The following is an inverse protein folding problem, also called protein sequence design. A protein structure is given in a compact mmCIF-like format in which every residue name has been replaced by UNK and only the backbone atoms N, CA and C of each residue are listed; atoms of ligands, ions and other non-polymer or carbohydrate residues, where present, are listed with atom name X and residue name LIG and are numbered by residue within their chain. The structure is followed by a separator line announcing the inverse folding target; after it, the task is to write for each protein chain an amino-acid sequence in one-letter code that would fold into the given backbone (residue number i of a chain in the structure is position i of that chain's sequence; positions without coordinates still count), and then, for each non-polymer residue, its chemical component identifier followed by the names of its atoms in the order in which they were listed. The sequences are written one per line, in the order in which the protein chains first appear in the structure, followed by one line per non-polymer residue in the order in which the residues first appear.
data_IF_884900774028
#
_entry.id   IF_884900774028
#
_cell.length_a   1.000
_cell.length_b   1.000
_cell.length_c   1.000
_cell.angle_alpha   90.00
_cell.angle_beta   90.00
_cell.angle_gamma   90.00
#
_symmetry.space_group_name_H-M   'P 1'
#
loop_
_entity.id
_entity.type
_entity.pdbx_description
1 polymer ?
#
# COMPACT_ATOMS: atom_id res chain seq x y z
N UNK A 1 27.98 24.16 -5.86
CA UNK A 1 27.92 22.11 -5.40
C UNK A 1 26.45 22.46 -6.21
N UNK A 2 25.88 22.07 -7.00
CA UNK A 2 24.66 22.02 -8.25
C UNK A 2 23.64 21.47 -7.17
N UNK A 3 22.89 21.75 -6.47
CA UNK A 3 21.66 20.80 -5.61
C UNK A 3 20.86 20.61 -6.96
N UNK A 4 20.96 19.20 -7.22
CA UNK A 4 20.21 18.64 -8.36
C UNK A 4 18.67 18.57 -7.58
N UNK A 5 17.78 19.86 -7.55
CA UNK A 5 16.95 19.43 -6.65
C UNK A 5 15.96 19.07 -7.90
N UNK A 6 15.30 17.83 -8.38
CA UNK A 6 14.15 17.45 -8.55
C UNK A 6 12.96 18.39 -8.56
N UNK A 7 12.59 17.61 -7.51
CA UNK A 7 11.00 18.23 -7.28
C UNK A 7 11.18 19.40 -5.29
N UNK A 8 10.48 20.95 -5.59
CA UNK A 8 10.01 21.47 -4.90
C UNK A 8 9.15 22.11 -4.40
N UNK A 9 8.44 22.25 -3.40
CA UNK A 9 7.26 22.96 -3.22
C UNK A 9 6.87 23.38 -1.65
N UNK A 10 5.76 23.05 -1.56
CA UNK A 10 5.33 23.74 -0.04
C UNK A 10 4.04 23.09 0.28
N UNK A 11 4.30 22.65 1.66
CA UNK A 11 3.88 21.59 3.16
C UNK A 11 2.11 22.22 2.81
N UNK A 12 1.71 23.09 3.06
CA UNK A 12 0.47 23.36 2.79
C UNK A 12 -0.41 22.82 1.69
N UNK A 13 0.76 22.91 0.56
CA UNK A 13 -0.20 22.24 -0.43
C UNK A 13 -0.18 20.73 -0.50
N UNK A 14 1.32 20.13 -0.56
CA UNK A 14 1.24 18.71 -0.57
C UNK A 14 2.09 18.30 1.03
N UNK A 15 1.09 17.83 1.70
CA UNK A 15 1.46 17.13 3.07
C UNK A 15 2.44 16.25 3.35
N UNK A 16 3.61 15.67 3.95
CA UNK A 16 4.77 14.70 4.27
C UNK A 16 3.86 13.42 3.85
N UNK A 17 2.52 13.24 4.49
CA UNK A 17 2.21 11.96 3.92
C UNK A 17 1.96 11.60 1.84
N UNK A 18 1.41 12.90 1.16
CA UNK A 18 1.52 12.80 0.02
C UNK A 18 2.87 12.90 -0.73
N UNK A 19 3.61 13.48 0.17
CA UNK A 19 4.95 13.25 -0.17
C UNK A 19 5.88 11.67 -0.42
N UNK A 20 5.60 11.38 0.41
CA UNK A 20 5.99 10.09 0.29
C UNK A 20 5.01 9.05 -0.74
N UNK A 21 4.14 9.29 -0.54
CA UNK A 21 3.62 8.24 -1.52
C UNK A 21 3.90 8.67 -3.10
N UNK A 22 4.51 9.81 -3.34
CA UNK A 22 4.70 10.50 -4.86
C UNK A 22 5.96 10.15 -4.97
N UNK A 23 7.18 10.15 -3.63
CA UNK A 23 8.28 9.59 -3.79
C UNK A 23 8.28 7.88 -3.79
N UNK A 24 7.30 7.67 -3.06
CA UNK A 24 7.04 5.87 -2.97
C UNK A 24 6.73 5.70 -5.00
N UNK A 25 5.67 5.89 -5.32
CA UNK A 25 5.48 5.52 -6.60
C UNK A 25 6.53 5.77 -7.68
N UNK A 26 7.38 6.70 -7.75
CA UNK A 26 8.50 7.57 -8.78
C UNK A 26 9.71 6.30 -8.08
N UNK A 27 9.66 5.35 -7.29
CA UNK A 27 10.62 4.87 -6.87
C UNK A 27 12.27 5.60 -6.43
N UNK A 28 11.65 6.83 -6.17
CA UNK A 28 13.19 7.60 -6.04
C UNK A 28 14.21 7.75 -5.08
N UNK A 29 15.19 7.85 -5.77
CA UNK A 29 16.19 8.07 -4.91
C UNK A 29 16.76 9.46 -4.27
N UNK A 30 16.97 9.95 -3.25
CA UNK A 30 17.55 10.82 -2.60
C UNK A 30 17.07 11.73 -1.35
N UNK A 31 17.23 12.60 -1.29
CA UNK A 31 17.26 13.36 0.02
C UNK A 31 15.86 14.24 -0.05
N UNK A 32 15.37 13.96 0.38
CA UNK A 32 13.93 15.17 0.79
C UNK A 32 14.04 15.91 2.11
N UNK A 33 14.12 17.49 2.00
CA UNK A 33 14.63 18.30 3.16
C UNK A 33 13.51 19.13 3.34
N UNK A 34 12.66 19.14 4.42
CA UNK A 34 12.02 19.91 4.92
C UNK A 34 12.26 20.64 5.69
N UNK A 35 12.20 22.42 5.19
CA UNK A 35 11.99 23.76 5.98
C UNK A 35 10.74 24.23 6.40
N UNK A 36 10.79 25.08 8.09
CA UNK A 36 9.92 25.42 8.32
C UNK A 36 10.50 27.13 9.46
N UNK A 37 9.70 27.76 9.24
CA UNK A 37 9.75 29.11 9.61
C UNK A 37 10.02 28.92 11.40
N UNK A 38 8.89 27.59 11.84
CA UNK A 38 8.91 27.37 12.73
C UNK A 38 10.18 26.47 13.63
N UNK A 39 11.02 26.04 12.93
CA UNK A 39 12.07 25.13 13.79
C UNK A 39 13.27 25.38 13.03
N UNK A 40 14.52 25.57 14.14
CA UNK A 40 15.67 25.95 13.37
C UNK A 40 16.62 24.91 12.46
N UNK A 41 16.06 23.91 12.57
CA UNK A 41 16.48 22.63 12.08
C UNK A 41 15.93 22.35 11.39
N UNK A 42 16.48 22.25 9.75
CA UNK A 42 15.47 21.26 8.83
C UNK A 42 15.37 19.93 9.04
N UNK A 43 14.12 19.28 8.77
CA UNK A 43 13.63 18.36 8.55
C UNK A 43 14.83 16.80 7.48
N UNK A 44 15.12 16.40 7.71
CA UNK A 44 15.64 15.31 6.28
C UNK A 44 15.23 13.83 6.61
N UNK A 45 14.68 13.96 5.22
CA UNK A 45 14.57 12.04 5.16
C UNK A 45 15.01 11.47 4.21
N UNK A 46 15.81 10.68 4.28
CA UNK A 46 16.62 9.87 3.61
C UNK A 46 16.04 8.58 2.56
N UNK A 47 15.20 8.79 1.11
CA UNK A 47 14.97 7.78 0.76
C UNK A 47 15.22 7.11 -0.57
N UNK A 48 15.39 5.87 -0.26
CA UNK A 48 16.14 4.42 -0.78
C UNK A 48 14.49 3.60 -1.75
N UNK A 49 14.67 3.51 -2.98
CA UNK A 49 13.64 3.21 -3.71
C UNK A 49 11.90 3.35 -3.36
N UNK A 50 12.48 4.90 -2.87
CA UNK A 50 10.97 5.51 -2.65
C UNK A 50 10.64 4.94 -1.48
N UNK A 51 10.98 4.13 -0.63
CA UNK A 51 11.14 4.06 1.12
C UNK A 51 12.07 4.72 1.57
N UNK A 52 11.38 5.57 2.86
CA UNK A 52 12.55 6.36 3.85
C UNK A 52 13.25 5.60 5.15
N UNK A 53 14.33 5.04 4.43
CA UNK A 53 15.46 4.52 5.31
C UNK A 53 15.91 4.97 6.25
N UNK A 54 16.06 6.66 6.63
CA UNK A 54 16.92 7.34 7.95
C UNK A 54 15.96 8.89 7.94
N UNK A 55 15.50 9.39 8.80
CA UNK A 55 15.03 10.93 8.81
C UNK A 55 16.16 11.49 10.51
N UNK A 56 16.27 12.42 9.90
CA UNK A 56 16.62 13.69 11.41
C UNK A 56 15.67 14.94 11.27
N UNK A 57 15.74 15.22 12.50
CA UNK A 57 15.49 16.74 12.91
C UNK A 57 16.54 17.00 14.29
N UNK A 58 17.34 18.17 13.82
CA UNK A 58 17.86 18.34 15.21
C UNK A 58 18.81 17.45 15.58
N UNK A 59 18.48 16.70 16.55
CA UNK A 59 18.70 15.73 17.92
C UNK A 59 17.66 14.52 17.49
N UNK A 60 16.85 14.52 17.24
CA UNK A 60 16.04 13.39 16.72
C UNK A 60 16.68 12.99 15.57
N UNK A 61 16.37 11.24 15.65
CA UNK A 61 16.81 10.54 14.48
C UNK A 61 15.40 9.47 14.34
N UNK A 62 16.10 8.69 13.18
CA UNK A 62 14.88 7.47 12.85
C UNK A 62 13.61 7.44 12.84
N UNK A 63 13.10 7.12 13.52
CA UNK A 63 11.20 6.68 13.11
C UNK A 63 10.60 8.57 13.98
N UNK A 64 11.44 8.58 15.31
CA UNK A 64 11.04 9.75 15.94
C UNK A 64 10.76 11.07 15.40
N UNK A 65 12.17 11.22 15.00
CA UNK A 65 12.04 12.67 13.71
C UNK A 65 11.08 12.37 12.79
N UNK A 66 10.92 10.85 12.06
CA UNK A 66 9.42 11.22 11.11
C UNK A 66 8.41 11.18 11.41
N UNK A 67 8.26 11.07 12.74
CA UNK A 67 6.62 10.84 12.78
C UNK A 67 6.73 12.79 13.28
N UNK A 68 7.26 13.08 13.66
CA UNK A 68 7.56 14.46 14.47
C UNK A 68 7.50 15.46 13.05
N UNK A 69 7.95 15.15 11.95
CA UNK A 69 8.07 16.03 10.34
C UNK A 69 6.69 15.88 9.99
N UNK A 70 5.81 14.95 10.37
CA UNK A 70 4.07 14.87 10.21
C UNK A 70 3.27 15.91 10.64
N UNK A 71 4.12 16.37 12.06
CA UNK A 71 3.17 17.73 12.72
C UNK A 71 3.54 19.24 11.85
N UNK A 72 4.45 18.97 10.68
CA UNK A 72 5.04 19.92 9.76
C UNK A 72 3.88 20.50 8.90
N UNK A 73 3.32 21.73 9.34
CA UNK A 73 2.06 21.80 8.04
C UNK A 73 1.92 23.10 7.32
N UNK A 74 2.96 23.83 7.71
CA UNK A 74 3.49 25.17 6.97
C UNK A 74 5.14 24.79 6.73
N UNK A 75 5.68 25.37 5.60
CA UNK A 75 6.94 24.73 5.45
C UNK A 75 6.90 24.53 4.09
N UNK A 76 8.52 24.28 3.67
CA UNK A 76 8.65 24.28 1.95
C UNK A 76 9.50 23.14 1.79
N UNK A 77 9.01 22.10 0.83
CA UNK A 77 10.58 20.91 0.75
C UNK A 77 10.82 21.01 -0.54
N UNK A 78 12.39 19.88 -0.46
CA UNK A 78 12.69 20.10 -1.44
C UNK A 78 13.43 18.79 -1.44
N UNK A 79 13.59 18.31 -2.39
CA UNK A 79 13.84 17.08 -3.15
C UNK A 79 15.09 17.06 -3.89
N UNK A 80 16.26 16.24 -3.54
CA UNK A 80 17.31 16.37 -4.19
C UNK A 80 17.38 14.59 -4.62
N UNK A 81 17.57 14.34 -5.88
CA UNK A 81 17.81 13.31 -6.19
C UNK A 81 19.38 13.01 -6.43
N UNK A 82 19.75 11.89 -5.55
CA UNK A 82 21.34 11.52 -5.10
C UNK A 82 21.58 9.69 -4.40
N UNK A 83 22.36 10.12 -4.74
CA UNK A 83 22.62 8.07 -3.99
C UNK A 83 22.87 8.57 -2.71
N UNK A 84 21.52 8.16 -1.84
CA UNK A 84 21.76 7.80 -0.11
C UNK A 84 22.52 6.42 -0.05
N UNK A 85 23.63 7.11 0.95
CA UNK A 85 24.32 5.64 1.75
C UNK A 85 24.12 6.74 3.06
N UNK A 86 22.42 5.69 3.07
CA UNK A 86 22.72 5.75 4.44
C UNK A 86 21.67 4.28 4.94
N UNK A 87 22.13 3.94 6.42
CA UNK A 87 21.27 2.61 6.84
C UNK A 87 20.13 2.72 7.14
N UNK A 88 19.63 1.48 6.62
CA UNK A 88 18.03 1.02 7.09
C UNK A 88 17.67 1.25 8.11
N UNK A 89 17.60 2.61 8.95
CA UNK A 89 16.46 1.91 10.53
C UNK A 89 15.56 2.45 10.24
N UNK A 90 14.54 2.91 9.50
CA UNK A 90 13.32 2.54 9.47
C UNK A 90 12.61 1.57 8.58
N UNK A 91 11.92 0.24 9.14
CA UNK A 91 12.36 -0.72 9.34
C UNK A 91 10.21 -1.15 8.96
N UNK A 92 9.70 -0.07 8.82
CA UNK A 92 8.14 0.19 9.05
C UNK A 92 7.85 0.26 7.08
N UNK A 93 6.51 -0.45 6.95
CA UNK A 93 6.05 -0.34 5.40
C UNK A 93 5.28 1.36 5.42
N UNK A 94 5.63 1.98 4.52
CA UNK A 94 5.82 3.45 3.78
C UNK A 94 4.29 4.03 4.41
N UNK A 95 3.16 3.12 3.65
CA UNK A 95 1.70 3.25 3.79
C UNK A 95 1.29 3.36 5.41
N UNK A 96 2.07 2.04 6.30
CA UNK A 96 1.60 2.49 7.67
C UNK A 96 1.94 3.20 8.54
N UNK A 97 3.67 3.72 8.03
CA UNK A 97 4.27 5.43 8.26
C UNK A 97 3.24 6.26 7.88
N UNK A 98 2.94 6.87 6.93
CA UNK A 98 1.91 7.60 6.41
C UNK A 98 0.64 7.34 7.52
N UNK A 99 0.00 6.55 7.54
CA UNK A 99 -1.17 6.27 8.54
C UNK A 99 -1.37 6.01 9.71
N UNK A 100 -0.16 5.84 10.51
CA UNK A 100 -0.13 6.18 11.89
C UNK A 100 0.55 7.65 11.64
N UNK A 101 1.08 8.05 11.05
CA UNK A 101 1.86 9.68 11.10
C UNK A 101 0.63 10.43 11.09
N UNK A 102 -0.18 10.33 9.89
CA UNK A 102 -1.44 11.17 9.88
C UNK A 102 -3.11 10.74 11.21
N UNK A 103 -2.54 9.75 11.78
CA UNK A 103 -3.46 9.58 13.06
C UNK A 103 -2.79 9.73 14.39
N UNK A 104 -1.38 9.72 14.47
CA UNK A 104 -0.69 10.50 15.42
C UNK A 104 -1.52 12.11 15.15
N UNK A 105 -1.30 12.38 14.49
CA UNK A 105 -1.18 14.12 14.46
C UNK A 105 -3.40 14.33 14.28
N UNK A 106 -3.99 13.79 14.25
CA UNK A 106 -5.20 14.09 14.13
C UNK A 106 -5.41 13.68 15.93
N UNK A 107 -4.90 12.85 16.70
CA UNK A 107 -5.10 12.13 18.05
C UNK A 107 -4.49 13.32 18.75
N UNK A 108 -3.92 14.06 18.05
CA UNK A 108 -2.66 15.57 19.18
C UNK A 108 -1.84 14.85 19.40
N UNK A 109 -0.97 13.94 19.46
CA UNK A 109 0.33 13.32 19.96
C UNK A 109 1.34 13.69 18.99
N UNK A 110 1.70 14.46 17.85
CA UNK A 110 2.06 14.76 17.08
C UNK A 110 1.80 16.29 17.33
N UNK A 111 2.98 17.41 17.49
CA UNK A 111 2.95 18.91 17.90
C UNK A 111 2.66 19.78 16.34
N UNK A 112 1.62 20.51 16.36
CA UNK A 112 1.76 20.51 14.85
C UNK A 112 2.45 21.89 14.80
N UNK A 113 3.60 22.24 14.00
CA UNK A 113 4.40 23.14 13.63
C UNK A 113 3.87 23.87 12.64
N UNK A 114 3.40 25.39 13.16
CA UNK A 114 2.97 25.92 11.48
C UNK A 114 2.27 27.31 11.89
N UNK A 115 1.50 28.25 10.92
CA UNK A 115 0.98 29.49 11.73
C UNK A 115 -0.07 28.43 11.73
N UNK A 116 -0.49 29.25 13.57
CA UNK A 116 -2.05 28.77 14.22
C UNK A 116 -3.17 29.29 13.73
N UNK A 117 -3.18 29.20 12.50
CA UNK A 117 -4.75 28.97 11.68
C UNK A 117 -5.60 28.56 12.75
N UNK A 118 -6.41 29.62 13.37
CA UNK A 118 -7.48 29.38 14.46
C UNK A 118 -8.72 28.84 12.78
N UNK A 119 -8.56 28.16 12.10
CA UNK A 119 -9.55 27.14 11.25
C UNK A 119 -10.20 26.96 12.98
N UNK A 120 -11.60 26.99 12.94
CA UNK A 120 -12.15 25.47 13.26
C UNK A 120 -11.37 24.80 13.57
N UNK A 121 -11.49 23.95 14.56
CA UNK A 121 -11.21 22.59 14.88
C UNK A 121 -12.82 22.36 14.40
N UNK A 122 -13.31 21.59 13.61
CA UNK A 122 -14.47 21.35 13.30
C UNK A 122 -15.02 19.90 15.01
N UNK A 123 -16.06 20.73 15.18
CA UNK A 123 -16.59 20.32 16.46
C UNK A 123 -16.57 18.95 16.72
N UNK A 124 -16.32 18.20 17.83
CA UNK A 124 -16.20 17.20 18.31
C UNK A 124 -17.86 16.26 17.05
N UNK A 125 -17.58 16.00 16.22
CA UNK A 125 -18.85 15.05 15.60
C UNK A 125 -18.57 13.61 16.39
N UNK A 126 -19.42 14.11 17.58
CA UNK A 126 -19.33 12.36 18.42
C UNK A 126 -19.91 11.15 17.33
N UNK A 127 -18.81 10.53 16.44
CA UNK A 127 -19.39 9.48 15.21
C UNK A 127 -19.09 9.89 14.16
N UNK A 128 -17.91 10.51 13.62
CA UNK A 128 -17.27 10.33 12.66
C UNK A 128 -16.50 9.57 12.45
N UNK A 129 -16.52 7.91 11.76
CA UNK A 129 -15.52 6.63 11.19
C UNK A 129 -14.00 7.69 10.36
N UNK A 130 -13.59 7.56 11.55
CA UNK A 130 -12.11 7.94 11.03
C UNK A 130 -11.94 8.14 9.62
N UNK A 131 -11.33 8.75 9.06
CA UNK A 131 -10.97 8.79 7.85
C UNK A 131 -10.42 7.81 6.98
N UNK A 132 -11.38 7.33 5.82
CA UNK A 132 -10.68 6.14 5.17
C UNK A 132 -9.27 6.41 4.76
N UNK A 133 -8.09 5.19 4.58
CA UNK A 133 -7.13 5.30 3.92
C UNK A 133 -7.31 5.92 2.34
N UNK A 134 -6.54 6.82 2.00
CA UNK A 134 -6.64 7.33 0.29
C UNK A 134 -5.25 6.82 -0.11
N UNK A 135 -4.90 5.74 -1.18
CA UNK A 135 -4.52 5.50 -2.29
C UNK A 135 -4.55 6.39 -3.76
N UNK A 136 -3.28 7.61 -3.52
CA UNK A 136 -3.19 7.97 -4.86
C UNK A 136 -2.01 7.28 -5.59
N UNK A 137 -1.99 7.34 -7.03
CA UNK A 137 -0.93 7.21 -8.17
C UNK A 137 -0.66 7.87 -8.33
N UNK A 138 0.34 7.55 -9.71
CA UNK A 138 1.22 8.12 -10.57
C UNK A 138 0.33 8.87 -11.43
N UNK A 139 1.46 10.24 -12.29
CA UNK A 139 1.20 10.23 -13.28
C UNK A 139 0.89 9.39 -14.91
N UNK A 140 -0.31 9.59 -15.22
CA UNK A 140 -1.57 8.07 -15.88
C UNK A 140 -0.76 8.39 -17.23
N UNK A 141 -0.48 7.00 -18.34
CA UNK A 141 0.24 7.25 -19.34
C UNK A 141 -0.90 6.83 -20.30
N UNK A 142 -1.56 7.94 -20.72
CA UNK A 142 -2.81 8.17 -21.55
C UNK A 142 -2.37 7.36 -22.60
N UNK A 143 -1.23 6.87 -23.14
CA UNK A 143 -1.42 6.02 -24.34
C UNK A 143 -2.29 4.92 -23.89
N UNK A 144 -2.69 4.24 -22.78
CA UNK A 144 -3.14 3.13 -22.30
C UNK A 144 -4.36 3.05 -22.29
N UNK A 145 -4.88 4.28 -22.27
CA UNK A 145 -6.45 4.52 -21.90
C UNK A 145 -6.99 4.32 -23.32
N UNK A 146 -7.99 3.62 -23.24
CA UNK A 146 -8.46 3.28 -24.49
C UNK A 146 -10.35 4.51 -24.74
N UNK A 147 -10.51 4.49 -23.55
CA UNK A 147 -11.65 5.99 -23.41
C UNK A 147 -11.92 6.25 -22.33
N UNK A 148 -13.13 7.20 -21.78
CA UNK A 148 -13.02 7.89 -20.87
C UNK A 148 -14.45 7.97 -20.09
N UNK A 149 -14.63 7.83 -18.94
CA UNK A 149 -16.06 7.97 -18.39
C UNK A 149 -16.19 8.50 -17.11
N UNK A 150 -17.04 9.13 -17.42
CA UNK A 150 -17.53 10.57 -16.00
C UNK A 150 -18.57 9.62 -15.05
N UNK A 151 -18.87 9.96 -13.87
CA UNK A 151 -19.48 9.71 -12.90
C UNK A 151 -19.47 10.65 -11.46
N UNK A 152 -21.01 10.83 -11.58
CA UNK A 152 -21.43 11.47 -10.09
C UNK A 152 -21.41 11.48 -8.87
N UNK A 153 -21.33 12.03 -8.13
CA UNK A 153 -21.25 11.52 -6.67
C UNK A 153 -22.61 10.55 -6.14
N UNK A 154 -21.85 9.37 -5.43
CA UNK A 154 -22.48 8.03 -4.95
C UNK A 154 -22.81 7.02 -6.56
N UNK A 155 -22.60 7.40 -7.48
CA UNK A 155 -22.83 6.55 -8.59
C UNK A 155 -21.81 5.36 -8.28
N UNK A 156 -22.65 3.96 -8.10
CA UNK A 156 -21.63 2.52 -8.30
C UNK A 156 -21.23 2.32 -9.79
N UNK A 157 -20.13 2.43 -9.51
CA UNK A 157 -19.09 2.27 -11.13
C UNK A 157 -19.24 0.43 -11.19
N UNK A 158 -18.53 0.17 -10.19
CA UNK A 158 -18.32 -1.69 -9.95
C UNK A 158 -19.57 -2.15 -9.25
N UNK A 159 -19.73 -3.27 -9.21
CA UNK A 159 -20.34 -4.25 -8.30
C UNK A 159 -19.76 -5.45 -8.08
N UNK A 160 -19.74 -5.88 -6.62
CA UNK A 160 -19.23 -6.90 -6.40
C UNK A 160 -19.47 -7.56 -6.86
N UNK A 161 -19.48 -9.33 -7.10
CA UNK A 161 -19.97 -10.20 -7.74
C UNK A 161 -20.15 -10.42 -9.08
N UNK A 162 -19.92 -9.15 -9.95
CA UNK A 162 -20.32 -8.96 -11.20
C UNK A 162 -19.03 -9.69 -11.93
N UNK A 163 -19.20 -10.07 -13.57
CA UNK A 163 -18.40 -10.07 -14.22
C UNK A 163 -17.94 -8.92 -14.64
N UNK A 164 -16.89 -8.53 -14.76
CA UNK A 164 -16.22 -7.74 -15.70
C UNK A 164 -14.46 -7.71 -16.12
N UNK A 165 -14.20 -6.86 -17.49
CA UNK A 165 -12.87 -7.69 -17.95
C UNK A 165 -12.15 -6.11 -18.47
N UNK A 166 -12.92 -5.07 -17.45
CA UNK A 166 -12.15 -3.90 -17.62
C UNK A 166 -11.90 -3.44 -16.17
N UNK A 167 -10.20 -3.02 -16.82
CA UNK A 167 -9.42 -2.20 -15.56
C UNK A 167 -9.64 -0.57 -16.14
N UNK A 168 -10.05 0.24 -15.27
CA UNK A 168 -9.76 1.60 -15.26
C UNK A 168 -8.83 2.31 -14.29
N UNK A 169 -8.37 3.52 -14.99
CA UNK A 169 -7.09 4.70 -14.04
C UNK A 169 -7.94 5.53 -13.60
N UNK A 170 -8.05 6.23 -12.39
CA UNK A 170 -8.66 7.17 -11.69
C UNK A 170 -7.89 8.30 -12.18
N UNK A 171 -8.65 9.34 -13.49
CA UNK A 171 -7.84 10.27 -13.88
C UNK A 171 -7.76 11.74 -13.23
N UNK A 172 -9.11 11.68 -12.45
CA UNK A 172 -9.57 12.79 -11.55
C UNK A 172 -10.63 12.44 -10.60
N UNK A 173 -10.52 12.46 -9.52
CA UNK A 173 -11.50 12.54 -8.40
C UNK A 173 -11.39 11.31 -7.45
N UNK A 174 -12.34 10.74 -6.65
CA UNK A 174 -12.31 9.99 -5.51
C UNK A 174 -13.29 8.48 -5.56
N UNK A 175 -12.85 7.58 -5.18
CA UNK A 175 -13.98 6.22 -5.26
C UNK A 175 -13.17 5.71 -4.19
N UNK A 176 -14.95 5.30 -3.47
CA UNK A 176 -14.37 3.75 -2.11
C UNK A 176 -14.69 2.85 -2.85
N UNK A 177 -13.74 1.89 -1.79
CA UNK A 177 -14.05 0.52 -2.36
C UNK A 177 -14.81 0.19 -0.97
N UNK A 178 -15.77 -0.66 -1.60
CA UNK A 178 -16.83 -1.17 -0.83
C UNK A 178 -16.90 -2.79 -0.89
N UNK A 179 -17.29 -3.49 0.65
CA UNK A 179 -17.46 -4.95 0.30
C UNK A 179 -19.08 -5.26 0.76
N UNK A 180 -19.80 -5.95 0.32
CA UNK A 180 -21.14 -6.08 0.69
C UNK A 180 -20.98 -7.54 2.04
N UNK A 181 -21.41 -6.79 2.99
CA UNK A 181 -21.75 -7.36 4.16
C UNK A 181 -23.11 -7.92 4.91
N UNK A 182 -23.46 -9.13 5.62
CA UNK A 182 -24.42 -9.09 5.96
C UNK A 182 -25.08 -7.40 7.58
N UNK A 183 -24.25 -6.73 7.86
CA UNK A 183 -24.65 -5.70 8.15
C UNK A 183 -24.63 -4.30 7.62
N UNK A 184 -24.43 -5.00 6.38
CA UNK A 184 -23.89 -3.14 5.37
C UNK A 184 -23.01 -3.06 4.47
N UNK A 185 -23.21 -2.07 3.64
CA UNK A 185 -21.47 -2.19 3.13
C UNK A 185 -20.35 -1.74 3.92
N UNK A 186 -19.63 -2.41 4.23
CA UNK A 186 -17.94 -2.01 4.57
C UNK A 186 -17.29 -1.45 3.73
N UNK A 187 -16.86 -0.29 4.09
CA UNK A 187 -16.12 0.56 3.77
C UNK A 187 -13.89 -0.23 3.75
N UNK A 188 -14.03 -0.36 2.64
CA UNK A 188 -11.99 -0.73 2.90
C UNK A 188 -11.47 0.01 2.49
N UNK A 189 -11.16 0.93 1.51
CA UNK A 189 -10.49 2.01 0.69
C UNK A 189 -11.00 3.07 -0.33
N UNK A 190 -10.72 4.15 0.52
CA UNK A 190 -10.38 5.04 -0.79
C UNK A 190 -8.76 5.30 -1.92
N UNK A 191 -9.40 5.19 -2.95
CA UNK A 191 -8.38 5.61 -4.40
C UNK A 191 -8.99 6.96 -4.97
N UNK A 192 -7.65 7.76 -5.09
CA UNK A 192 -7.80 8.91 -5.64
C UNK A 192 -7.02 8.93 -7.12
N UNK A 193 -6.44 10.26 -7.60
CA UNK A 193 -6.02 10.26 -8.98
C UNK A 193 -4.93 9.28 -8.98
N UNK A 194 -4.68 8.74 -10.43
CA UNK A 194 -3.38 8.02 -10.73
C UNK A 194 -3.37 6.55 -10.22
N UNK A 195 -4.42 6.03 -8.93
CA UNK A 195 -4.90 4.72 -8.56
C UNK A 195 -5.57 4.17 -9.64
N UNK A 196 -5.14 2.76 -10.00
CA UNK A 196 -6.01 1.69 -10.70
C UNK A 196 -7.39 0.92 -9.85
N UNK A 197 -8.38 0.96 -10.51
CA UNK A 197 -9.50 0.38 -10.01
C UNK A 197 -9.83 -1.13 -10.93
N UNK A 198 -9.70 -2.11 -9.99
CA UNK A 198 -9.27 -3.55 -11.06
C UNK A 198 -8.11 -4.33 -10.38
N UNK A 199 -7.67 -4.98 -10.81
CA UNK A 199 -6.55 -6.12 -10.47
C UNK A 199 -6.12 -6.48 -11.85
N UNK A 200 -5.00 -7.63 -12.14
CA UNK A 200 -4.47 -8.29 -13.26
C UNK A 200 -5.65 -9.22 -13.25
N UNK A 201 -6.78 -9.68 -12.54
CA UNK A 201 -7.54 -10.55 -13.22
C UNK A 201 -8.52 -9.90 -14.09
N UNK A 202 -8.80 -8.99 -14.17
CA UNK A 202 -9.54 -7.98 -15.27
C UNK A 202 -9.58 -8.23 -16.32
N UNK A 203 -7.94 -8.21 -16.66
CA UNK A 203 -7.42 -8.70 -18.43
C UNK A 203 -7.14 -9.95 -18.37
N UNK A 204 -7.31 -11.22 -17.46
CA UNK A 204 -6.26 -12.59 -17.53
C UNK A 204 -8.27 -13.33 -17.75
N UNK A 205 -8.33 -14.32 -18.28
CA UNK A 205 -9.44 -15.07 -19.21
C UNK A 205 -10.11 -16.33 -17.69
N UNK A 206 -9.36 -16.02 -16.29
CA UNK A 206 -9.25 -16.50 -15.50
C UNK A 206 -10.14 -15.38 -14.26
N UNK A 207 -11.18 -15.94 -14.03
CA UNK A 207 -11.35 -15.26 -12.21
C UNK A 207 -11.66 -13.89 -12.37
N UNK A 208 -13.09 -13.36 -13.00
CA UNK A 208 -13.57 -12.16 -13.55
C UNK A 208 -14.48 -11.31 -12.75
N UNK A 209 -14.81 -12.33 -11.68
CA UNK A 209 -15.43 -11.81 -10.95
C UNK A 209 -15.00 -10.58 -9.99
N UNK A 210 -15.62 -9.74 -9.85
CA UNK A 210 -15.92 -8.50 -9.16
C UNK A 210 -15.53 -8.60 -7.57
N UNK A 211 -14.32 -8.33 -6.56
CA UNK A 211 -14.28 -8.66 -5.60
C UNK A 211 -14.66 -7.83 -4.57
N UNK A 212 -15.11 -6.31 -5.24
CA UNK A 212 -15.21 -5.55 -4.65
C UNK A 212 -16.47 -4.30 -5.37
N UNK A 213 -17.15 -3.54 -4.99
CA UNK A 213 -18.34 -2.22 -5.00
C UNK A 213 -17.31 -1.48 -5.13
N UNK A 214 -17.24 -0.26 -6.31
CA UNK A 214 -16.68 0.76 -6.46
C UNK A 214 -18.28 1.88 -6.44
N UNK A 215 -17.38 2.87 -5.50
CA UNK A 215 -18.55 4.05 -5.67
C UNK A 215 -17.98 5.21 -5.95
N UNK A 216 -18.55 6.11 -6.64
CA UNK A 216 -18.19 7.72 -6.38
C UNK A 216 -17.92 8.70 -5.46
N UNK A 217 -16.99 9.37 -4.82
CA UNK A 217 -17.49 10.33 -4.24
C UNK A 217 -16.94 12.21 -4.85
N UNK A 218 -18.42 11.96 -5.15
CA UNK A 218 -17.94 13.90 -6.07
C UNK A 218 -18.00 13.54 -7.89
N UNK A 219 -17.46 14.48 -8.39
CA UNK A 219 -17.34 14.11 -9.42
C UNK A 219 -16.16 13.09 -10.25
N UNK A 220 -15.92 12.16 -10.63
CA UNK A 220 -14.97 11.15 -10.93
C UNK A 220 -14.47 11.28 -12.46
N UNK A 221 -13.42 10.70 -13.19
CA UNK A 221 -13.18 10.61 -14.34
C UNK A 221 -12.41 9.53 -14.23
N UNK A 222 -12.68 8.64 -15.13
CA UNK A 222 -11.89 7.24 -15.14
C UNK A 222 -11.59 6.46 -16.52
N UNK A 223 -10.42 6.56 -16.73
CA UNK A 223 -9.91 5.68 -17.73
C UNK A 223 -10.00 4.57 -18.50
N UNK A 224 -10.50 4.09 -19.19
CA UNK A 224 -10.48 2.72 -19.59
C UNK A 224 -9.13 2.42 -19.90
N UNK A 225 -8.58 1.28 -19.16
CA UNK A 225 -7.31 0.57 -19.88
C UNK A 225 -7.30 -0.51 -20.91
N UNK A 226 -6.46 -0.39 -22.03
CA UNK A 226 -6.34 -1.22 -22.95
C UNK A 226 -5.77 -3.23 -22.09
N UNK A 227 -7.06 -3.42 -22.19
CA UNK A 227 -6.93 -4.73 -21.40
C UNK A 227 -6.51 -5.88 -22.73
N UNK A 228 -6.09 -5.73 -24.05
CA UNK A 228 -5.79 -6.31 -25.40
C UNK A 228 -3.74 -5.77 -24.66
N UNK A 229 -3.39 -4.71 -24.82
CA UNK A 229 -2.07 -4.45 -24.77
C UNK A 229 -1.57 -5.07 -23.38
N UNK A 230 -2.11 -4.89 -22.45
CA UNK A 230 -1.87 -5.54 -20.80
C UNK A 230 -2.00 -7.23 -20.98
N UNK A 231 -2.75 -7.67 -21.18
CA UNK A 231 -2.44 -8.75 -21.31
C UNK A 231 -1.63 -9.37 -22.29
N UNK A 232 -1.79 -9.13 -23.85
CA UNK A 232 -0.12 -8.93 -24.49
C UNK A 232 1.36 -9.04 -23.88
N UNK A 233 1.38 -8.07 -22.58
CA UNK A 233 2.36 -7.66 -22.39
C UNK A 233 2.81 -8.71 -20.86
N UNK A 234 1.51 -8.81 -20.32
CA UNK A 234 1.16 -10.19 -18.95
C UNK A 234 1.80 -11.89 -20.12
N UNK A 235 1.11 -11.80 -21.02
CA UNK A 235 1.95 -13.08 -21.66
C UNK A 235 3.08 -13.11 -22.42
N UNK A 236 4.11 -12.25 -22.22
CA UNK A 236 5.44 -12.19 -22.73
C UNK A 236 6.29 -12.52 -21.37
N UNK A 237 6.14 -12.29 -20.25
CA UNK A 237 6.39 -12.46 -18.97
C UNK A 237 6.73 -13.83 -19.06
N UNK A 238 7.70 -14.14 -18.28
CA UNK A 238 8.17 -15.19 -17.43
C UNK A 238 7.44 -16.19 -16.65
N UNK A 239 7.42 -17.19 -16.49
CA UNK A 239 6.35 -18.22 -15.67
C UNK A 239 6.96 -17.46 -14.05
N UNK A 240 8.14 -17.15 -14.03
CA UNK A 240 8.90 -16.60 -12.64
C UNK A 240 7.58 -15.21 -12.47
N UNK A 241 7.58 -14.41 -13.33
CA UNK A 241 7.10 -13.22 -13.23
C UNK A 241 5.70 -13.03 -12.94
N UNK A 242 4.84 -14.31 -13.60
CA UNK A 242 3.83 -14.33 -14.04
C UNK A 242 3.05 -15.13 -12.39
N UNK A 243 4.00 -15.58 -12.00
CA UNK A 243 3.25 -16.42 -10.83
C UNK A 243 3.72 -15.33 -9.62
N UNK A 244 4.35 -14.35 -9.69
CA UNK A 244 4.11 -13.64 -8.95
C UNK A 244 3.19 -12.72 -8.94
N UNK A 245 3.00 -11.87 -9.71
CA UNK A 245 1.96 -10.85 -10.19
C UNK A 245 0.35 -11.43 -10.11
N UNK A 246 0.46 -13.12 -10.12
CA UNK A 246 -0.72 -13.78 -9.89
C UNK A 246 -0.94 -13.68 -7.91
N UNK A 247 -0.02 -14.04 -7.63
CA UNK A 247 0.26 -14.48 -6.25
C UNK A 247 -0.12 -13.30 -5.62
N UNK A 248 0.57 -11.72 -6.11
CA UNK A 248 0.31 -10.40 -5.71
C UNK A 248 -1.24 -10.27 -5.68
N UNK A 249 -2.08 -10.97 -6.68
CA UNK A 249 -3.58 -10.16 -6.88
C UNK A 249 -4.53 -11.29 -5.84
N UNK A 250 -3.79 -12.47 -5.64
CA UNK A 250 -4.37 -13.20 -4.89
C UNK A 250 -4.30 -12.94 -3.19
N UNK A 251 -3.24 -12.30 -2.89
CA UNK A 251 -3.03 -11.74 -1.47
C UNK A 251 -3.68 -10.31 -1.29
N UNK A 252 -3.84 -9.67 -2.45
CA UNK A 252 -4.96 -8.45 -2.17
C UNK A 252 -6.90 -9.37 -2.15
N UNK A 253 -7.05 -10.06 -2.97
CA UNK A 253 -8.10 -10.55 -2.76
C UNK A 253 -8.12 -11.19 -1.27
N UNK A 254 -7.41 -11.82 -0.58
CA UNK A 254 -7.46 -12.49 0.50
C UNK A 254 -7.39 -11.63 1.64
N UNK A 255 -6.74 -10.43 1.91
CA UNK A 255 -6.49 -10.38 2.56
C UNK A 255 -8.18 -9.18 2.78
N UNK A 256 -8.24 -8.88 1.74
CA UNK A 256 -9.70 -7.92 1.60
C UNK A 256 -10.97 -9.23 2.55
N UNK A 257 -10.85 -10.43 2.08
CA UNK A 257 -11.91 -11.44 2.31
C UNK A 257 -11.59 -11.60 4.17
N UNK A 258 -10.39 -11.01 4.41
CA UNK A 258 -9.93 -11.70 6.02
C UNK A 258 -10.57 -10.38 6.66
N UNK A 259 -10.09 -9.35 6.34
CA UNK A 259 -11.19 -7.74 6.44
C UNK A 259 -12.49 -7.91 7.07
N UNK A 260 -13.04 -8.38 6.20
CA UNK A 260 -14.47 -8.90 6.12
C UNK A 260 -14.55 -9.55 7.21
N UNK A 261 -14.13 -10.61 7.02
CA UNK A 261 -14.49 -11.86 8.08
C UNK A 261 -14.65 -11.00 9.33
N UNK A 262 -13.25 -10.28 9.85
CA UNK A 262 -12.38 -9.73 11.08
C UNK A 262 -13.40 -8.76 11.23
N UNK A 263 -14.11 -7.89 10.64
CA UNK A 263 -15.15 -6.92 11.09
C UNK A 263 -16.51 -7.45 11.53
N UNK A 264 -16.47 -8.77 11.16
CA UNK A 264 -17.58 -9.90 11.62
C UNK A 264 -17.10 -10.28 13.01
N UNK A 265 -16.28 -10.59 13.10
CA UNK A 265 -15.48 -10.84 14.66
C UNK A 265 -15.52 -12.67 14.21
N UNK A 266 -15.44 -12.96 12.83
CA UNK A 266 -14.66 -14.34 12.94
C UNK A 266 -13.07 -14.57 12.45
N UNK A 267 -12.64 -15.02 13.21
CA UNK A 267 -11.24 -15.08 13.44
C UNK A 267 -11.20 -16.76 13.26
N UNK A 268 -10.41 -16.91 12.06
CA UNK A 268 -10.54 -18.46 11.78
C UNK A 268 -8.93 -19.16 11.54
N UNK A 269 -7.95 -17.99 12.42
CA UNK A 269 -6.50 -18.44 12.43
C UNK A 269 -6.35 -19.51 13.17
N UNK A 270 -6.92 -20.40 14.07
CA UNK A 270 -6.38 -21.42 14.64
C UNK A 270 -6.40 -22.32 13.72
N UNK A 271 -7.65 -22.63 13.48
CA UNK A 271 -7.86 -22.96 12.28
C UNK A 271 -7.08 -23.54 10.79
N UNK A 272 -6.92 -22.75 10.46
CA UNK A 272 -6.19 -22.66 9.41
C UNK A 272 -4.63 -22.52 9.34
N UNK A 273 -4.24 -22.41 10.65
CA UNK A 273 -2.75 -22.80 10.99
C UNK A 273 -1.97 -24.23 12.06
N UNK A 274 -3.28 -24.93 12.34
CA UNK A 274 -3.67 -25.98 12.59
C UNK A 274 -2.63 -27.06 11.71
N UNK A 275 -1.43 -27.44 12.48
CA UNK A 275 -0.53 -28.34 12.03
C UNK A 275 0.62 -27.92 11.24
N UNK A 276 0.90 -26.11 11.46
CA UNK A 276 1.85 -25.44 10.89
C UNK A 276 2.67 -25.19 12.04
N UNK A 277 3.68 -25.05 11.75
CA UNK A 277 4.66 -24.19 12.49
C UNK A 277 5.46 -22.96 12.24
N UNK A 278 5.72 -22.10 12.68
CA UNK A 278 6.62 -20.65 12.21
C UNK A 278 7.71 -21.40 11.51
N UNK A 279 8.15 -20.79 10.57
CA UNK A 279 9.22 -21.39 9.46
C UNK A 279 9.72 -19.10 9.73
N UNK A 280 9.38 -18.35 10.02
CA UNK A 280 9.78 -17.12 9.57
C UNK A 280 9.05 -15.98 11.01
N UNK A 281 9.52 -15.12 11.91
CA UNK A 281 8.96 -14.56 12.72
C UNK A 281 8.63 -13.55 12.00
N UNK A 282 7.93 -12.38 12.38
CA UNK A 282 7.41 -11.33 12.31
C UNK A 282 8.81 -10.69 12.95
N UNK A 283 8.70 -9.38 12.22
CA UNK A 283 10.49 -8.60 12.41
C UNK A 283 11.95 -9.16 12.49
N UNK A 284 11.96 -10.47 12.01
CA UNK A 284 12.86 -11.15 11.68
C UNK A 284 13.45 -10.51 10.40
N UNK A 285 14.86 -10.29 10.25
CA UNK A 285 15.73 -10.31 8.77
C UNK A 285 15.68 -11.55 8.11
N UNK A 286 14.93 -11.35 6.54
CA UNK A 286 15.07 -12.75 5.63
C UNK A 286 15.25 -11.91 4.25
N UNK A 287 16.51 -11.49 3.84
CA UNK A 287 16.69 -10.97 2.63
C UNK A 287 16.13 -11.78 1.64
N UNK A 288 16.12 -13.28 1.60
CA UNK A 288 15.49 -14.35 0.39
C UNK A 288 14.40 -14.21 0.26
N UNK A 289 13.93 -14.57 -1.04
CA UNK A 289 12.38 -14.91 -1.20
C UNK A 289 12.57 -16.19 -1.85
N UNK A 290 11.54 -16.99 -1.63
CA UNK A 290 10.98 -18.19 -2.01
C UNK A 290 9.92 -18.18 -2.87
N UNK A 291 9.97 -19.49 -3.83
CA UNK A 291 8.64 -19.59 -4.52
C UNK A 291 8.56 -21.27 -4.04
N UNK A 292 7.30 -21.62 -3.38
CA UNK A 292 6.68 -22.73 -2.76
C UNK A 292 6.26 -23.64 -3.88
N UNK A 293 7.27 -25.27 -3.84
CA UNK A 293 6.81 -25.98 -4.60
C UNK A 293 5.64 -27.29 -4.52
N UNK A 294 5.83 -27.31 -2.78
CA UNK A 294 5.05 -28.07 -2.15
C UNK A 294 4.45 -27.53 -0.68
N UNK A 295 3.43 -28.38 -0.08
CA UNK A 295 3.04 -27.89 0.61
C UNK A 295 2.11 -26.40 1.04
N UNK A 296 2.18 -25.66 2.49
CA UNK A 296 1.26 -24.90 2.26
C UNK A 296 1.82 -24.05 3.53
N UNK A 297 1.62 -22.67 3.45
CA UNK A 297 1.68 -21.12 3.99
C UNK A 297 1.02 -20.68 4.55
N UNK A 298 0.55 -20.25 5.47
CA UNK A 298 -0.30 -19.39 6.00
C UNK A 298 0.48 -17.94 6.31
N UNK A 299 0.12 -16.44 6.27
CA UNK A 299 1.11 -15.77 6.63
C UNK A 299 0.31 -15.22 7.76
N UNK A 300 0.39 -14.31 8.63
CA UNK A 300 -0.41 -13.63 9.68
C UNK A 300 0.98 -12.37 10.66
N UNK A 301 -0.27 -11.26 10.68
CA UNK A 301 0.90 -10.30 11.20
C UNK A 301 0.20 -10.69 12.74
N UNK A 302 1.06 -10.70 13.60
CA UNK A 302 0.97 -10.65 15.37
C UNK A 302 1.13 -8.67 15.81
N UNK A 303 -0.53 -9.37 16.21
CA UNK A 303 -0.68 -7.61 16.50
C UNK A 303 -0.69 -7.70 18.27
N UNK A 304 -1.18 -7.05 18.95
CA UNK A 304 -1.39 -6.81 20.85
C UNK A 304 -2.75 -7.97 21.02
N UNK A 305 -3.83 -7.71 19.99
CA UNK A 305 -5.16 -8.63 19.97
C UNK A 305 -4.99 -10.11 19.64
N UNK A 306 -3.57 -10.48 19.22
CA UNK A 306 -3.81 -11.81 18.37
C UNK A 306 -3.29 -11.66 17.02
N UNK A 307 -3.38 -12.85 16.74
CA UNK A 307 -3.13 -13.15 15.04
C UNK A 307 -4.23 -12.52 13.74
N UNK A 308 -4.03 -11.68 13.22
CA UNK A 308 -4.63 -11.39 12.35
C UNK A 308 -4.28 -12.00 10.69
N UNK A 309 -5.33 -13.40 10.42
CA UNK A 309 -4.53 -14.07 8.90
C UNK A 309 -4.30 -13.09 7.46
N UNK A 310 -3.55 -13.41 7.05
CA UNK A 310 -2.98 -12.08 5.94
C UNK A 310 -3.51 -13.13 4.57
N UNK A 311 -2.43 -14.24 4.40
CA UNK A 311 -2.83 -14.63 2.99
C UNK A 311 -2.39 -16.37 3.07
N UNK A 312 -3.41 -17.60 2.71
CA UNK A 312 -3.00 -18.86 2.61
C UNK A 312 -2.53 -19.21 0.92
N UNK A 313 -1.37 -19.79 0.97
CA UNK A 313 -0.40 -19.90 -0.07
C UNK A 313 0.37 -21.38 -0.49
N UNK A 314 0.16 -21.61 -1.49
CA UNK A 314 0.99 -22.80 -1.90
C UNK A 314 1.23 -23.05 -2.84
N UNK A 315 1.71 -24.21 -3.49
CA UNK A 315 2.36 -24.33 -5.08
C UNK A 315 1.87 -23.40 -6.04
N UNK A 316 3.44 -22.43 -6.28
CA UNK A 316 3.69 -21.44 -7.14
C UNK A 316 3.43 -20.32 -6.70
N UNK A 317 2.84 -20.23 -5.59
CA UNK A 317 2.94 -18.73 -4.82
C UNK A 317 4.49 -18.43 -4.18
N UNK A 318 4.65 -17.60 -3.69
CA UNK A 318 5.77 -16.91 -2.99
C UNK A 318 5.66 -16.36 -1.79
N UNK A 319 6.77 -16.56 -0.67
CA UNK A 319 6.79 -15.45 0.43
C UNK A 319 8.54 -15.03 0.28
N UNK A 320 8.80 -14.30 1.46
CA UNK A 320 9.86 -13.74 1.80
C UNK A 320 10.08 -12.63 1.14
N UNK A 321 11.34 -11.56 1.60
CA UNK A 321 11.33 -10.15 0.97
C UNK A 321 11.95 -10.10 -0.60
N UNK A 322 10.76 -9.24 -0.82
CA UNK A 322 10.99 -8.95 -2.50
C UNK A 322 11.27 -7.34 -2.29
N UNK A 323 12.16 -6.91 -2.81
CA UNK A 323 12.92 -5.38 -1.97
C UNK A 323 12.21 -4.62 -2.92
N UNK A 324 12.01 -4.48 -4.58
CA UNK A 324 11.55 -3.54 -5.60
C UNK A 324 9.73 -3.47 -5.22
N UNK A 325 9.20 -4.03 -3.97
CA UNK A 325 7.64 -4.22 -4.16
C UNK A 325 7.42 -4.50 -2.42
N UNK A 326 6.90 -3.02 -1.94
CA UNK A 326 6.38 -3.00 -0.59
C UNK A 326 5.29 -3.27 -0.21
N UNK A 327 4.56 -4.43 -0.23
CA UNK A 327 3.38 -4.84 0.31
C UNK A 327 2.61 -4.86 1.82
N UNK A 328 3.79 -4.51 2.59
CA UNK A 328 3.50 -4.54 4.03
C UNK A 328 3.34 -5.54 5.16
N UNK A 329 3.58 -6.89 4.61
CA UNK A 329 3.34 -8.14 4.93
C UNK A 329 4.97 -8.93 5.45
N UNK A 330 5.45 -9.73 4.94
CA UNK A 330 6.96 -10.70 5.06
C UNK A 330 7.92 -9.86 4.65
N UNK A 331 9.03 -9.60 5.39
CA UNK A 331 9.10 -10.78 6.52
C UNK A 331 9.28 -9.40 7.86
N UNK A 332 9.11 -8.04 7.64
CA UNK A 332 9.16 -7.45 8.46
C UNK A 332 7.59 -7.48 9.92
N UNK A 333 6.49 -7.42 9.12
CA UNK A 333 4.94 -6.80 9.30
C UNK A 333 4.49 -8.34 9.67
N UNK A 334 4.89 -9.36 8.99
CA UNK A 334 4.31 -10.56 9.40
C UNK A 334 5.08 -11.84 9.46
N UNK A 335 4.72 -12.79 10.29
CA UNK A 335 5.18 -14.27 10.25
C UNK A 335 4.70 -15.26 9.30
N UNK A 336 5.76 -16.43 8.99
CA UNK A 336 4.77 -17.39 7.99
C UNK A 336 5.03 -18.74 8.87
N UNK A 337 3.85 -19.17 8.70
CA UNK A 337 3.22 -20.65 9.26
C UNK A 337 3.55 -21.92 7.71
N UNK A 338 4.44 -22.58 8.35
CA UNK A 338 4.06 -23.65 6.91
C UNK A 338 4.05 -25.29 7.96
N UNK A 339 2.97 -25.83 6.66
CA UNK A 339 3.13 -27.00 6.96
C UNK A 339 4.69 -27.92 6.88
N UNK A 340 4.25 -29.28 7.25
CA UNK A 340 5.62 -29.64 7.40
C UNK A 340 6.06 -30.44 6.77
N UNK A 341 5.53 -30.87 5.43
CA UNK A 341 5.93 -31.06 3.49
C UNK A 341 6.16 -29.78 2.95
N UNK A 342 6.30 -28.20 3.44
CA UNK A 342 7.05 -27.56 2.37
C UNK A 342 8.38 -27.47 1.80
N UNK A 343 8.14 -27.33 0.67
CA UNK A 343 9.42 -27.66 -0.12
C UNK A 343 9.30 -26.21 -1.26
N UNK A 344 10.69 -25.49 -1.20
CA UNK A 344 11.00 -23.87 -1.37
C UNK A 344 11.84 -24.70 -2.52
N UNK A 345 11.53 -23.16 -3.20
CA UNK A 345 13.16 -23.10 -4.33
C UNK A 345 13.34 -21.67 -4.44
N UNK A 346 14.56 -21.47 -4.02
CA UNK A 346 15.14 -19.76 -3.78
C UNK A 346 14.70 -18.53 -4.96
N UNK A 347 14.10 -18.06 -4.97
CA UNK A 347 14.01 -17.01 -6.22
C UNK A 347 15.25 -16.34 -6.56
N UNK A 348 15.84 -16.04 -7.88
CA UNK A 348 16.60 -15.01 -8.20
C UNK A 348 16.11 -13.69 -8.18
N UNK A 349 16.37 -13.22 -6.96
CA UNK A 349 15.85 -11.82 -7.13
C UNK A 349 16.48 -10.64 -7.70
N UNK A 350 17.53 -10.74 -8.21
CA UNK A 350 18.04 -10.08 -9.10
C UNK A 350 17.49 -10.28 -11.16
N UNK A 351 17.35 -11.60 -11.11
CA UNK A 351 16.31 -11.73 -12.60
C UNK A 351 14.97 -11.20 -12.44
N UNK A 352 14.64 -11.38 -11.28
CA UNK A 352 12.80 -11.25 -11.39
C UNK A 352 12.98 -9.82 -11.41
N UNK A 353 14.30 -8.76 -10.83
CA UNK A 353 13.83 -7.06 -10.68
C UNK A 353 14.66 -6.80 -12.05
N UNK A 354 15.26 -7.36 -12.98
CA UNK A 354 15.59 -6.70 -14.07
C UNK A 354 14.62 -7.04 -15.02
N UNK A 355 13.89 -8.26 -14.92
CA UNK A 355 12.31 -8.21 -15.92
C UNK A 355 11.66 -7.40 -15.33
N UNK A 356 10.83 -7.03 -13.72
CA UNK A 356 10.62 -6.28 -13.86
C UNK A 356 10.72 -4.72 -13.88
N UNK A 357 11.61 -4.49 -13.86
CA UNK A 357 12.06 -3.13 -14.36
C UNK A 357 11.77 -2.91 -16.32
N UNK A 358 11.98 -4.18 -16.27
CA UNK A 358 11.56 -4.22 -18.24
C UNK A 358 9.96 -3.49 -18.66
N UNK A 359 9.26 -3.82 -17.53
CA UNK A 359 7.85 -3.93 -17.67
C UNK A 359 7.72 -2.09 -18.20
N UNK A 360 6.76 -2.40 -18.94
CA UNK A 360 5.79 -0.55 -19.24
C UNK A 360 5.82 -0.13 -17.86
N UNK A 361 5.78 1.21 -17.71
CA UNK A 361 5.83 2.13 -16.60
C UNK A 361 3.96 2.03 -15.97
N UNK A 362 3.49 1.99 -17.10
CA UNK A 362 1.98 1.68 -16.46
C UNK A 362 1.47 -0.18 -15.83
N UNK A 363 2.89 -0.76 -16.13
CA UNK A 363 2.26 -2.28 -15.82
C UNK A 363 2.71 -2.20 -14.70
N UNK A 364 4.00 -1.55 -14.52
CA UNK A 364 4.77 -1.43 -12.57
C UNK A 364 3.66 -0.42 -12.04
N UNK A 365 3.16 0.73 -12.01
CA UNK A 365 2.63 0.94 -11.37
C UNK A 365 0.73 0.32 -10.95
N UNK A 366 0.76 -0.45 -12.24
CA UNK A 366 -0.64 -1.36 -11.43
C UNK A 366 0.20 -2.71 -10.20
N UNK A 367 1.35 -3.11 -10.67
CA UNK A 367 1.72 -3.95 -9.67
C UNK A 367 1.47 -3.33 -8.23
N UNK A 368 2.60 -2.39 -8.41
CA UNK A 368 2.86 -0.97 -6.99
C UNK A 368 1.39 -0.34 -6.67
N UNK A 369 0.64 -0.59 -7.55
CA UNK A 369 -0.94 -0.05 -6.84
C UNK A 369 -1.69 -0.83 -5.98
N UNK A 370 -1.41 -2.30 -6.94
CA UNK A 370 -1.62 -3.71 -5.84
C UNK A 370 -1.03 -4.08 -4.68
N UNK A 371 0.32 -3.90 -4.55
CA UNK A 371 0.58 -3.73 -3.32
C UNK A 371 0.67 -2.68 -2.52
N UNK A 372 0.02 -1.99 -2.78
CA UNK A 372 -0.18 -0.72 -1.78
C UNK A 372 -1.31 -0.78 -1.08
N UNK A 373 -2.73 -1.32 -1.74
CA UNK A 373 -3.86 -1.62 -1.52
C UNK A 373 -3.43 -2.68 -0.89
N UNK A 374 -2.93 -3.86 -0.71
CA UNK A 374 -2.56 -4.99 -0.03
C UNK A 374 -2.20 -4.47 1.65
N UNK A 375 -1.32 -3.48 1.45
CA UNK A 375 -0.49 -3.38 2.54
C UNK A 375 -1.78 -2.33 3.45
N UNK A 376 -2.14 -1.17 3.06
CA UNK A 376 -3.71 -0.61 3.12
C UNK A 376 -4.53 -1.43 3.87
N UNK A 377 -4.78 -2.26 3.12
CA UNK A 377 -5.81 -3.34 3.59
C UNK A 377 -5.68 -3.98 4.75
N UNK A 378 -4.42 -4.32 4.83
CA UNK A 378 -3.32 -5.97 5.96
C UNK A 378 -3.87 -4.51 7.39
N UNK A 379 -3.36 -3.15 7.15
CA UNK A 379 -3.65 -1.94 8.22
C UNK A 379 -5.14 -2.10 8.74
N UNK A 380 -6.43 -2.15 7.62
CA UNK A 380 -7.57 -2.09 8.00
C UNK A 380 -7.88 -3.55 8.83
N UNK A 381 -7.28 -4.61 8.45
CA UNK A 381 -8.16 -5.79 8.31
C UNK A 381 -7.71 -6.09 10.15
N UNK A 382 -5.77 -5.42 10.59
CA UNK A 382 -5.42 -5.45 11.89
C UNK A 382 -6.40 -4.43 12.49
N UNK A 383 -6.71 -3.31 12.34
CA UNK A 383 -7.82 -2.89 13.10
C UNK A 383 -9.08 -3.59 13.83
N UNK A 384 -9.52 -3.97 12.93
CA UNK A 384 -10.65 -4.87 13.48
C UNK A 384 -10.71 -6.03 13.99
N UNK A 385 -9.35 -6.29 14.02
CA UNK A 385 -9.37 -7.06 15.12
C UNK A 385 -8.89 -7.19 16.34
N UNK A 386 -8.37 -5.62 16.55
CA UNK A 386 -7.96 -5.01 17.87
C UNK A 386 -9.27 -4.48 18.02
N UNK A 387 -9.99 -3.83 17.88
CA UNK A 387 -11.20 -3.32 17.89
C UNK A 387 -12.51 -5.01 18.35
N UNK A 388 -12.09 -5.93 18.26
CA UNK A 388 -13.39 -6.77 18.17
C UNK A 388 -12.81 -7.66 19.84
N UNK A 389 -11.58 -7.30 20.18
CA UNK A 389 -11.00 -7.66 21.49
C UNK A 389 -11.09 -6.90 22.51
N UNK A 390 -11.07 -5.66 21.96
CA UNK A 390 -11.43 -4.08 23.64
C UNK A 390 -12.90 -4.40 23.57
N UNK A 391 -14.12 -5.03 23.30
CA UNK A 391 -15.07 -5.01 23.57
C UNK A 391 -15.66 -6.38 24.04
#
# INVERSE_FOLDING_TARGET
MNKNIVFSGKLDFLDLGELLQILGTNMSNGTLRLTSKYSEAPGLIYVNDGNPVESSIGQLSGMDALYSLFGWVDGEFEFCSEDVDKKNVINKNRMEIILDGARMLDDGKIEKLGAVSFKDSPKNNQGEKAPLPLVKGPIVDYMYVLDEEEFLDGNEIVFEGNYGNWMWVILEGIVDITRETPKGPLNMISLGNGAFVGSIASFLSEGNVRSATVVARGHVQLGMLDSQRLSGEFAKMSSELRRFVKSLDKRLKQVSNYAVDLSMKKNSFAQITKNKKVVIKQGKSEDRAFSITNGNVIIARETDAGFVPLSSMGKGDYFGNIPFINMGHEPHNASVFASKDLKLNPIDLKKLQEEYDSLSQTFKNIIENMATCTSVTTLLASRYQVKTMKK
#
